data_IF_546804340373
#
_entry.id   IF_546804340373
#
_cell.length_a   1.000
_cell.length_b   1.000
_cell.length_c   1.000
_cell.angle_alpha   90.00
_cell.angle_beta   90.00
_cell.angle_gamma   90.00
#
_symmetry.space_group_name_H-M   'P 1'
#
loop_
_entity.id
_entity.type
_entity.pdbx_description
1 polymer ?
#
# COMPACT_ATOMS: atom_id res chain seq x y z
N UNK A 1 -3.99 -0.53 18.05
CA UNK A 1 -2.93 -0.50 16.53
C UNK A 1 -3.71 1.00 17.15
N UNK A 2 -2.21 1.78 16.64
CA UNK A 2 -2.23 3.32 16.23
C UNK A 2 -1.70 3.48 14.42
N UNK A 3 -2.94 4.17 14.12
CA UNK A 3 -2.49 4.60 12.64
C UNK A 3 -1.75 6.18 12.54
N UNK A 4 -0.40 5.58 12.00
CA UNK A 4 0.62 6.80 11.85
C UNK A 4 0.35 7.12 10.27
N UNK A 5 0.06 8.49 9.87
CA UNK A 5 0.39 9.07 8.90
C UNK A 5 1.81 8.86 8.42
N UNK A 6 2.49 9.25 7.20
CA UNK A 6 3.40 9.39 6.73
C UNK A 6 3.38 10.58 5.18
N UNK A 7 4.41 11.45 5.11
CA UNK A 7 4.09 11.90 3.79
C UNK A 7 4.73 11.26 2.76
N UNK A 8 4.41 11.73 1.73
CA UNK A 8 4.93 11.14 0.36
C UNK A 8 5.99 11.51 -0.42
N UNK A 9 6.70 11.99 0.69
CA UNK A 9 8.74 11.91 0.43
C UNK A 9 8.91 11.04 1.76
N UNK A 10 8.61 10.76 2.82
CA UNK A 10 8.97 9.62 3.69
C UNK A 10 8.58 8.32 2.88
N UNK A 11 7.42 8.26 2.50
CA UNK A 11 7.27 6.57 1.61
C UNK A 11 8.38 6.09 0.69
N UNK A 12 8.65 7.26 -0.14
CA UNK A 12 9.26 7.53 -1.30
C UNK A 12 10.39 6.50 -0.66
N UNK A 13 11.06 7.57 0.42
CA UNK A 13 12.53 6.99 1.00
C UNK A 13 12.46 5.61 2.03
N UNK A 14 11.64 5.92 2.34
CA UNK A 14 11.32 4.19 2.48
C UNK A 14 11.21 2.72 1.60
N UNK A 15 10.72 3.55 0.71
CA UNK A 15 10.66 2.66 -1.06
C UNK A 15 12.58 2.07 -1.46
N UNK A 16 12.77 2.71 -0.91
CA UNK A 16 14.32 2.80 -0.80
C UNK A 16 15.18 1.76 -0.37
N UNK A 17 14.19 1.59 0.71
CA UNK A 17 15.28 0.77 1.81
C UNK A 17 15.43 -1.08 1.21
N UNK A 18 16.40 -2.12 2.10
CA UNK A 18 16.48 -3.49 1.85
C UNK A 18 15.14 -3.78 2.10
N UNK A 19 14.21 -3.55 3.05
CA UNK A 19 13.19 -4.25 3.59
C UNK A 19 12.06 -2.68 3.43
N UNK A 20 11.64 -2.89 2.27
CA UNK A 20 10.32 -1.19 2.04
C UNK A 20 9.12 -2.24 2.67
N UNK A 21 8.10 -1.02 2.96
CA UNK A 21 6.73 -1.46 3.77
C UNK A 21 5.72 -1.86 2.47
N UNK A 22 5.24 -2.80 2.74
CA UNK A 22 4.35 -3.03 1.69
C UNK A 22 3.00 -1.50 1.46
N UNK A 23 2.84 -1.25 0.30
CA UNK A 23 2.08 -0.25 -0.62
C UNK A 23 0.67 -1.16 -0.76
N UNK A 24 -0.28 -0.29 -0.22
CA UNK A 24 -1.62 -0.78 -1.04
C UNK A 24 -2.23 -0.20 -1.62
N UNK A 25 -2.67 0.12 -2.71
CA UNK A 25 -3.51 0.92 -3.76
C UNK A 25 -5.21 0.59 -3.39
N UNK A 26 -5.99 1.34 -2.83
CA UNK A 26 -7.29 1.08 -2.35
C UNK A 26 -8.65 1.56 -3.23
N UNK A 27 -7.53 2.36 -4.24
CA UNK A 27 -8.84 2.95 -5.25
C UNK A 27 -8.93 2.08 -6.37
N UNK A 28 -10.22 2.15 -7.12
CA UNK A 28 -10.65 1.72 -8.53
C UNK A 28 -9.73 1.64 -9.48
N UNK A 29 -9.80 0.32 -10.23
CA UNK A 29 -9.80 -0.22 -11.55
C UNK A 29 -8.80 1.01 -12.26
N UNK A 30 -9.99 1.92 -12.68
CA UNK A 30 -9.65 2.82 -13.52
C UNK A 30 -8.58 3.82 -13.06
N UNK A 31 -8.35 4.30 -11.84
CA UNK A 31 -7.24 5.31 -11.09
C UNK A 31 -6.07 3.80 -11.17
N UNK A 32 -5.84 2.52 -10.33
CA UNK A 32 -4.44 2.32 -10.57
C UNK A 32 -4.22 1.77 -11.99
N UNK A 33 -4.97 1.98 -12.91
CA UNK A 33 -4.21 1.69 -14.42
C UNK A 33 -4.20 3.17 -15.18
N UNK A 34 -5.13 4.17 -14.72
CA UNK A 34 -4.25 5.69 -15.02
C UNK A 34 -2.92 5.80 -14.29
N UNK A 35 -2.69 5.20 -12.93
CA UNK A 35 -0.95 5.41 -12.53
C UNK A 35 -1.13 5.14 -11.32
N UNK A 36 0.09 4.24 -10.86
CA UNK A 36 0.14 3.49 -9.53
C UNK A 36 1.23 3.86 -9.05
N UNK A 37 1.47 3.89 -7.53
CA UNK A 37 3.20 3.79 -6.97
C UNK A 37 3.67 2.28 -7.66
N UNK A 38 4.93 2.41 -8.20
CA UNK A 38 5.05 0.82 -8.40
C UNK A 38 5.44 -0.21 -7.64
N UNK A 39 5.32 -1.14 -7.71
CA UNK A 39 5.18 -2.26 -6.55
C UNK A 39 3.90 -2.19 -5.58
N UNK A 40 3.11 -1.48 -5.74
CA UNK A 40 1.79 -1.27 -4.95
C UNK A 40 0.80 -2.13 -5.40
N UNK A 41 0.72 -3.59 -4.32
CA UNK A 41 -0.59 -4.23 -4.25
C UNK A 41 -1.86 -3.11 -4.61
N UNK A 42 -2.41 -3.59 -5.77
CA UNK A 42 -4.05 -3.34 -5.67
C UNK A 42 -4.77 -4.26 -4.74
N UNK A 43 -5.79 -3.71 -4.39
CA UNK A 43 -6.95 -4.41 -3.52
C UNK A 43 -7.92 -2.96 -2.86
N UNK A 44 -8.85 -3.13 -4.30
CA UNK A 44 -9.64 -1.58 -4.37
C UNK A 44 -10.47 -2.27 -2.54
N UNK A 45 -10.79 -1.04 -1.91
CA UNK A 45 -11.31 -0.74 -0.38
C UNK A 45 -12.34 -1.30 -0.09
N UNK A 46 -13.34 -1.95 -0.83
CA UNK A 46 -14.93 -2.46 -1.03
C UNK A 46 -14.32 -4.18 -1.10
N UNK A 47 -13.23 -4.56 -1.32
CA UNK A 47 -12.06 -6.09 -1.12
C UNK A 47 -11.51 -6.61 -0.22
N UNK A 48 -11.07 -5.29 0.17
CA UNK A 48 -9.88 -5.44 1.23
C UNK A 48 -10.11 -6.51 2.47
N UNK A 49 -11.17 -6.38 3.10
CA UNK A 49 -11.77 -7.40 4.08
C UNK A 49 -11.53 -8.55 3.64
N UNK A 50 -11.55 -9.32 1.86
CA UNK A 50 -11.60 -10.43 1.34
C UNK A 50 -10.17 -10.67 1.52
N UNK A 51 -9.55 -9.92 1.03
CA UNK A 51 -7.87 -10.42 0.95
C UNK A 51 -6.82 -9.90 2.23
N UNK A 52 -7.89 -10.23 2.89
CA UNK A 52 -6.83 -9.05 4.74
C UNK A 52 -5.47 -10.37 4.81
N UNK A 53 -5.95 -12.00 4.28
CA UNK A 53 -4.80 -12.88 4.16
C UNK A 53 -3.73 -12.77 3.78
N UNK A 54 -3.59 -11.69 2.22
CA UNK A 54 -2.88 -12.15 1.40
C UNK A 54 -1.85 -10.46 1.81
N UNK A 55 -2.04 -10.09 2.69
CA UNK A 55 -1.12 -8.50 2.99
C UNK A 55 -0.30 -9.31 3.94
N UNK A 56 1.05 -8.94 3.37
CA UNK A 56 2.09 -9.50 4.65
C UNK A 56 1.92 -9.14 5.96
N UNK A 57 2.18 -9.55 6.96
CA UNK A 57 2.30 -9.43 8.29
C UNK A 57 3.52 -9.55 9.02
N UNK A 58 4.88 -9.13 8.19
CA UNK A 58 5.88 -9.03 8.67
C UNK A 58 6.50 -7.63 8.06
N UNK A 59 5.85 -6.55 7.75
CA UNK A 59 6.44 -5.43 7.72
C UNK A 59 5.01 -4.40 7.67
N UNK A 60 5.48 -3.32 7.65
CA UNK A 60 4.33 -1.87 7.70
C UNK A 60 3.59 -1.94 6.36
N UNK A 61 2.35 -1.60 6.90
CA UNK A 61 1.86 -1.89 5.37
C UNK A 61 1.34 -0.04 5.39
N UNK A 62 1.28 0.23 4.17
CA UNK A 62 1.01 1.72 4.22
C UNK A 62 -0.35 1.79 2.93
N UNK A 63 -1.61 1.78 3.50
CA UNK A 63 -2.37 1.75 2.71
C UNK A 63 -2.63 3.27 2.03
N UNK A 64 -3.43 3.68 0.78
CA UNK A 64 -3.39 5.06 0.10
C UNK A 64 -4.32 5.12 -1.10
#
# INVERSE_FOLDING_TARGET
MTTEYISPTELHQQLQATEPPTVIDVRGDEEYAAGHIPGALHIPGDELEQHLAEIPQDRPVVPY
#
